data_IF_557941656439
#
_entry.id   IF_557941656439
#
_cell.length_a   1.000
_cell.length_b   1.000
_cell.length_c   1.000
_cell.angle_alpha   90.00
_cell.angle_beta   90.00
_cell.angle_gamma   90.00
#
_symmetry.space_group_name_H-M   'P 1'
#
loop_
_entity.id
_entity.type
_entity.pdbx_description
1 polymer ?
#
# COMPACT_ATOMS: atom_id res chain seq x y z
N UNK A 1 3.12 4.25 23.53
CA UNK A 1 4.01 3.21 22.34
C UNK A 1 3.29 4.07 20.99
N UNK A 2 4.09 4.34 20.26
CA UNK A 2 3.80 5.20 19.27
C UNK A 2 3.56 3.72 18.07
N UNK A 3 2.79 2.69 18.25
CA UNK A 3 2.94 1.19 17.52
C UNK A 3 1.78 1.96 16.47
N UNK A 4 2.02 2.38 15.63
CA UNK A 4 1.43 2.65 14.23
C UNK A 4 0.22 1.24 14.41
N UNK A 5 -1.04 1.62 14.09
CA UNK A 5 -1.68 0.03 13.82
C UNK A 5 -1.68 -0.55 13.07
N UNK A 6 -2.07 -2.16 13.23
CA UNK A 6 -1.48 -2.77 12.00
C UNK A 6 -2.29 -2.87 10.81
N UNK A 7 -3.79 -2.07 10.53
CA UNK A 7 -4.11 -2.14 9.64
C UNK A 7 -3.22 -0.70 8.99
N UNK A 8 -2.63 0.59 9.43
CA UNK A 8 -1.27 1.43 9.03
C UNK A 8 -0.74 0.72 9.16
N UNK A 9 -0.30 -0.15 9.52
CA UNK A 9 1.30 -0.36 8.80
C UNK A 9 1.34 -1.97 7.73
N UNK A 10 -0.11 -2.13 7.40
CA UNK A 10 -0.22 -2.75 6.63
C UNK A 10 -0.47 -2.14 5.19
N UNK A 11 -1.35 -0.77 5.02
CA UNK A 11 -1.53 -0.13 4.10
C UNK A 11 -0.29 0.73 3.87
N UNK A 12 0.58 0.61 4.56
CA UNK A 12 2.17 1.50 3.87
C UNK A 12 2.87 0.54 3.20
N UNK A 13 3.09 -0.63 3.90
CA UNK A 13 3.62 -1.81 3.31
C UNK A 13 3.29 -1.81 1.83
N UNK A 14 1.81 -2.21 1.30
CA UNK A 14 1.38 -2.63 -0.16
C UNK A 14 1.99 -1.14 -0.46
N UNK A 15 1.30 0.27 -0.21
CA UNK A 15 1.95 1.20 -0.46
C UNK A 15 2.94 1.03 -1.33
N UNK A 16 4.01 0.82 -0.85
CA UNK A 16 5.49 1.07 -0.77
C UNK A 16 6.25 0.42 -1.92
N UNK A 17 5.32 -1.15 -1.49
CA UNK A 17 6.04 -2.30 -2.69
C UNK A 17 5.56 -2.11 -3.93
N UNK A 18 4.07 -1.38 -3.85
CA UNK A 18 3.25 -0.96 -5.03
C UNK A 18 4.39 0.03 -5.85
N UNK A 19 4.48 0.97 -5.23
CA UNK A 19 5.23 2.23 -5.67
C UNK A 19 6.73 1.93 -5.96
N UNK A 20 7.63 0.72 -5.19
CA UNK A 20 8.69 0.49 -6.11
C UNK A 20 8.74 -0.59 -7.14
N UNK A 21 7.71 -1.04 -7.22
CA UNK A 21 7.40 -2.03 -8.57
C UNK A 21 7.20 -1.34 -9.59
N UNK A 22 6.17 0.09 -9.48
CA UNK A 22 6.04 1.03 -10.32
C UNK A 22 7.44 1.68 -10.92
N UNK A 23 8.15 1.96 -9.75
CA UNK A 23 9.34 2.87 -10.36
C UNK A 23 10.63 1.97 -10.89
N UNK A 24 10.07 0.65 -10.37
CA UNK A 24 11.21 0.17 -11.48
C UNK A 24 10.75 -0.41 -12.46
N UNK A 25 9.50 -0.58 -12.83
CA UNK A 25 8.33 -0.68 -14.07
C UNK A 25 9.26 0.22 -15.31
N UNK A 26 9.30 1.90 -14.93
CA UNK A 26 9.70 3.16 -15.55
C UNK A 26 10.89 2.79 -15.96
N UNK A 27 11.88 2.28 -15.16
CA UNK A 27 13.22 2.35 -15.29
C UNK A 27 14.27 1.16 -16.29
N UNK A 28 13.19 0.22 -16.64
CA UNK A 28 13.67 -1.26 -17.53
C UNK A 28 13.26 -1.27 -18.79
N UNK A 29 12.66 0.50 -19.52
CA UNK A 29 12.04 0.34 -20.73
C UNK A 29 10.92 0.39 -20.41
N UNK A 30 9.65 1.14 -20.96
CA UNK A 30 8.54 1.35 -20.29
C UNK A 30 7.51 -0.01 -20.02
N UNK A 31 7.81 -1.14 -19.19
CA UNK A 31 7.11 -2.07 -19.07
C UNK A 31 5.76 -1.64 -18.42
N UNK A 32 4.72 -1.16 -19.37
CA UNK A 32 3.72 -0.31 -18.93
C UNK A 32 2.40 -1.21 -18.25
N UNK A 33 2.63 -2.72 -18.61
CA UNK A 33 1.90 -3.73 -17.36
C UNK A 33 2.28 -3.82 -16.33
N UNK A 34 3.45 -3.99 -15.83
CA UNK A 34 4.09 -3.56 -14.34
C UNK A 34 3.89 -2.11 -13.84
N UNK A 35 3.95 -1.42 -14.41
CA UNK A 35 3.98 0.31 -14.41
C UNK A 35 2.35 -0.05 -13.59
N UNK A 36 1.41 -0.02 -14.13
CA UNK A 36 -0.19 -0.06 -13.82
C UNK A 36 -0.24 -1.48 -13.01
N UNK A 37 0.53 -2.32 -12.77
CA UNK A 37 0.58 -3.47 -11.82
C UNK A 37 0.77 -2.94 -10.10
N UNK A 38 1.82 -2.18 -10.10
CA UNK A 38 2.17 -0.86 -9.35
C UNK A 38 1.50 0.26 -8.99
N UNK A 39 0.68 0.72 -10.22
CA UNK A 39 -0.26 1.71 -9.74
C UNK A 39 -1.44 1.09 -8.91
N UNK A 40 -1.92 -0.20 -9.32
CA UNK A 40 -3.23 -0.75 -8.58
C UNK A 40 -2.71 -1.32 -7.23
N UNK A 41 -1.58 -1.63 -6.94
CA UNK A 41 -1.24 -1.85 -6.00
C UNK A 41 -1.15 -0.35 -4.53
N UNK A 42 -0.54 0.59 -5.21
CA UNK A 42 -0.37 1.68 -4.39
C UNK A 42 -1.79 2.04 -4.35
N UNK A 43 -2.53 2.16 -5.68
CA UNK A 43 -3.78 2.72 -5.10
C UNK A 43 -4.85 1.59 -4.46
N UNK A 44 -4.67 0.36 -4.45
CA UNK A 44 -5.31 -0.69 -3.35
C UNK A 44 -5.00 -0.46 -2.15
N UNK A 45 -4.08 -0.23 -1.57
CA UNK A 45 -3.38 0.35 -0.24
C UNK A 45 -4.22 0.19 0.71
N UNK A 46 -4.97 1.78 0.16
CA UNK A 46 -5.83 2.44 0.98
C UNK A 46 -6.97 1.56 1.29
N UNK A 47 -7.39 1.05 0.24
CA UNK A 47 -8.36 -0.04 0.46
C UNK A 47 -8.32 -1.08 1.57
N UNK A 48 -7.01 -2.00 1.30
CA UNK A 48 -6.50 -2.89 2.47
C UNK A 48 -6.59 -2.17 3.79
N UNK A 49 -5.86 -0.77 4.02
CA UNK A 49 -6.12 -0.18 4.93
C UNK A 49 -7.76 0.04 5.57
N UNK A 50 -8.65 0.68 4.52
CA UNK A 50 -10.09 0.70 5.15
C UNK A 50 -10.60 -0.35 5.41
N UNK A 51 -10.28 -2.00 5.09
CA UNK A 51 -10.81 -2.96 5.31
C UNK A 51 -10.59 -3.45 6.51
N UNK A 52 -9.31 -3.61 6.99
CA UNK A 52 -8.25 -3.95 8.26
C UNK A 52 -8.96 -2.95 9.32
N UNK A 53 -9.10 -1.40 8.75
CA UNK A 53 -9.62 -0.72 10.27
C UNK A 53 -10.75 -0.83 10.56
N UNK A 54 -11.84 -1.12 9.67
CA UNK A 54 -13.20 -1.63 9.90
C UNK A 54 -13.35 -3.24 10.04
N UNK A 55 -12.39 -4.58 10.35
CA UNK A 55 -11.83 -5.40 10.95
C UNK A 55 -11.56 -5.06 12.62
N UNK A 56 -11.45 -3.92 12.62
CA UNK A 56 -11.12 -3.73 14.28
C UNK A 56 -9.63 -3.64 14.29
N UNK A 57 -8.72 -3.51 13.26
CA UNK A 57 -7.08 -3.44 13.70
C UNK A 57 -6.53 -2.20 13.12
N UNK A 58 -7.27 -1.31 13.22
CA UNK A 58 -7.48 0.10 13.31
C UNK A 58 -7.08 0.77 14.55
N UNK A 59 -6.18 2.52 14.67
CA UNK A 59 -5.61 3.10 15.73
C UNK A 59 -6.66 3.13 16.28
N UNK A 60 -6.37 2.74 17.56
CA UNK A 60 -7.64 3.36 18.75
C UNK A 60 -7.26 4.51 19.23
N UNK A 61 -8.21 5.86 18.76
CA UNK A 61 -8.89 6.89 18.81
C UNK A 61 -8.32 6.89 20.54
N UNK A 62 -7.43 7.69 21.09
CA UNK A 62 -7.01 7.78 22.40
C UNK A 62 -8.02 8.87 22.67
#
# INVERSE_FOLDING_TARGET
>A
MHGSSPAAWTAVIICLVGFTVGGIALLLGPAWVMFWVGVALTLGSAVVGKIMSAAGMGAKAH
#
